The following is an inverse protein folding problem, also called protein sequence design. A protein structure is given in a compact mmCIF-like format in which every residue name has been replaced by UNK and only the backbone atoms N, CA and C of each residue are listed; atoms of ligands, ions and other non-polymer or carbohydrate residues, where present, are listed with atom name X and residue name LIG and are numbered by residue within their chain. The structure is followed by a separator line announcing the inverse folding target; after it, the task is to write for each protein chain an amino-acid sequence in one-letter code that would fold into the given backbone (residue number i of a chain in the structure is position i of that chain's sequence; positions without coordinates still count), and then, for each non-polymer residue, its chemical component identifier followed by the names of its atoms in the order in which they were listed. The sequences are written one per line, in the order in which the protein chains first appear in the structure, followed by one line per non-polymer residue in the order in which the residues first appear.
data_IF_348955694948
#
_entry.id   IF_348955694948
#
_cell.length_a   1.000
_cell.length_b   1.000
_cell.length_c   1.000
_cell.angle_alpha   90.00
_cell.angle_beta   90.00
_cell.angle_gamma   90.00
#
_symmetry.space_group_name_H-M   'P 1'
#
loop_
_entity.id
_entity.type
_entity.pdbx_description
1 polymer ?
#
# COMPACT_ATOMS: atom_id res chain seq x y z
N UNK A 1 20.98 -5.84 5.18
CA UNK A 1 21.06 -4.91 6.19
C UNK A 1 19.61 -4.77 5.81
N UNK A 2 18.84 -4.18 7.56
CA UNK A 2 17.56 -3.65 7.52
C UNK A 2 18.15 -2.51 7.66
N UNK A 3 17.25 -1.24 6.85
CA UNK A 3 17.42 0.45 6.93
C UNK A 3 15.85 0.84 6.83
N UNK A 4 15.48 1.38 7.85
CA UNK A 4 13.79 1.71 8.22
C UNK A 4 14.18 3.49 8.77
N UNK A 5 13.27 4.20 8.00
CA UNK A 5 12.44 5.26 8.94
C UNK A 5 11.09 5.02 9.18
N UNK A 6 10.78 5.07 10.18
CA UNK A 6 8.95 5.21 11.05
C UNK A 6 9.21 6.17 11.43
N UNK A 7 7.56 7.15 10.56
CA UNK A 7 7.12 8.38 11.22
C UNK A 7 6.20 8.33 11.65
N UNK A 8 5.76 8.29 13.55
CA UNK A 8 4.81 8.18 13.56
C UNK A 8 3.89 9.68 14.58
N UNK A 9 3.02 9.71 14.07
CA UNK A 9 2.17 10.67 14.80
C UNK A 9 0.79 10.40 15.64
N UNK A 10 0.94 10.63 16.84
CA UNK A 10 -0.13 10.61 17.74
C UNK A 10 -1.80 11.50 17.42
N UNK A 11 -2.96 10.73 17.07
CA UNK A 11 -4.16 11.31 16.44
C UNK A 11 -5.32 11.06 17.41
N UNK A 12 -6.53 11.60 17.73
CA UNK A 12 -7.04 11.27 18.26
C UNK A 12 -7.80 9.94 17.46
N UNK A 13 -8.55 8.95 18.45
CA UNK A 13 -9.11 7.51 17.85
C UNK A 13 -10.12 7.86 16.86
N UNK A 14 -10.27 7.14 15.93
CA UNK A 14 -11.02 7.18 14.42
C UNK A 14 -12.07 6.33 14.57
N UNK A 15 -12.11 5.10 15.08
CA UNK A 15 -13.05 3.74 15.46
C UNK A 15 -14.44 4.27 15.12
N UNK A 16 -15.07 5.78 15.77
CA UNK A 16 -16.19 6.50 15.88
C UNK A 16 -16.66 6.95 14.30
N UNK A 17 -15.84 7.16 13.70
CA UNK A 17 -15.85 7.69 12.04
C UNK A 17 -15.48 6.81 10.95
N UNK A 18 -16.16 5.10 11.32
CA UNK A 18 -15.85 4.29 10.42
C UNK A 18 -16.91 4.69 9.23
N UNK A 19 -17.74 4.91 9.57
CA UNK A 19 -18.29 5.50 8.13
C UNK A 19 -18.10 6.19 6.82
N UNK A 20 -16.94 7.33 7.66
CA UNK A 20 -16.52 8.11 6.65
C UNK A 20 -14.93 8.04 6.47
N UNK A 21 -14.07 6.92 7.81
CA UNK A 21 -12.81 6.88 7.31
C UNK A 21 -11.58 8.00 6.85
N UNK A 22 -11.23 8.85 7.58
CA UNK A 22 -10.83 10.12 7.19
C UNK A 22 -9.22 9.57 7.25
N UNK A 23 -9.18 8.56 8.08
CA UNK A 23 -7.36 8.33 8.51
C UNK A 23 -7.28 7.27 6.91
N UNK A 24 -7.94 6.44 6.50
CA UNK A 24 -8.13 5.59 5.37
C UNK A 24 -8.02 6.62 4.14
N UNK A 25 -8.60 7.66 4.01
CA UNK A 25 -8.59 8.48 2.70
C UNK A 25 -6.93 9.43 2.69
N UNK A 26 -6.41 9.38 4.25
CA UNK A 26 -4.60 9.86 4.35
C UNK A 26 -4.12 8.87 3.77
N UNK A 27 -4.09 7.95 4.91
CA UNK A 27 -3.44 6.98 4.30
C UNK A 27 -3.37 6.38 2.73
N UNK A 28 -4.38 6.45 2.26
CA UNK A 28 -4.47 6.01 0.55
C UNK A 28 -3.63 7.61 -0.01
N UNK A 29 -3.60 8.94 0.23
CA UNK A 29 -3.01 9.80 -0.99
C UNK A 29 -1.32 9.61 -0.34
N UNK A 30 -0.78 9.58 1.03
CA UNK A 30 0.24 9.23 2.07
C UNK A 30 1.35 8.37 1.52
N UNK A 31 0.06 6.84 1.25
CA UNK A 31 0.76 5.69 0.55
C UNK A 31 0.80 5.62 -0.66
N UNK A 32 0.51 6.82 -1.08
CA UNK A 32 0.57 6.73 -3.13
C UNK A 32 1.80 6.10 -3.61
N UNK A 33 1.85 5.34 -4.49
CA UNK A 33 2.55 4.90 -5.20
C UNK A 33 2.91 5.41 -6.96
N UNK A 34 1.91 6.47 -7.61
CA UNK A 34 1.90 7.00 -8.35
C UNK A 34 2.88 7.67 -8.53
N UNK A 35 3.28 8.67 -10.08
CA UNK A 35 4.40 9.20 -10.32
C UNK A 35 4.36 10.86 -9.32
N UNK A 36 3.33 11.15 -9.21
CA UNK A 36 3.47 12.66 -8.50
C UNK A 36 3.42 12.39 -6.53
N UNK A 37 3.78 10.88 -6.49
CA UNK A 37 3.78 10.74 -4.98
C UNK A 37 5.16 11.32 -4.10
N UNK A 38 4.98 11.10 -2.97
CA UNK A 38 6.17 10.63 -1.88
C UNK A 38 7.42 10.23 -2.44
N UNK A 39 6.73 8.27 -2.50
CA UNK A 39 7.35 7.82 -3.47
C UNK A 39 8.06 8.04 -4.29
N UNK A 40 7.70 8.19 -5.54
CA UNK A 40 8.09 8.67 -6.60
C UNK A 40 9.27 9.19 -6.55
N UNK A 41 9.35 10.47 -5.59
CA UNK A 41 10.11 11.51 -5.31
C UNK A 41 11.25 10.77 -4.92
N UNK A 42 10.91 9.78 -3.53
CA UNK A 42 12.27 9.14 -3.16
C UNK A 42 12.82 8.15 -3.86
N UNK A 43 12.39 7.65 -4.79
CA UNK A 43 12.67 6.54 -5.69
C UNK A 43 13.62 7.02 -6.73
N UNK A 44 13.45 8.87 -6.68
CA UNK A 44 14.14 9.55 -8.23
C UNK A 44 15.11 9.66 -7.88
N UNK A 45 14.85 10.12 -6.42
CA UNK A 45 16.75 10.52 -5.62
C UNK A 45 17.63 9.62 -4.56
N UNK A 46 17.21 7.94 -4.71
CA UNK A 46 17.74 6.97 -4.69
C UNK A 46 17.93 6.93 -2.68
N UNK A 47 16.57 7.27 -2.27
CA UNK A 47 16.94 7.41 -0.88
C UNK A 47 15.82 6.24 -0.15
N UNK A 48 15.10 5.56 -1.53
CA UNK A 48 13.93 4.66 -0.82
C UNK A 48 13.04 4.14 -1.97
N UNK A 49 13.24 2.50 -1.63
CA UNK A 49 12.56 1.98 -2.70
C UNK A 49 11.02 1.40 -2.38
N UNK A 50 10.49 1.75 -1.19
CA UNK A 50 9.22 1.46 -0.51
C UNK A 50 8.80 2.34 0.80
N UNK A 51 7.19 2.68 0.28
CA UNK A 51 6.70 3.17 1.57
C UNK A 51 5.42 3.25 2.03
N UNK A 52 5.08 2.81 3.02
CA UNK A 52 3.54 2.50 3.55
C UNK A 52 3.15 3.55 4.71
N UNK A 53 1.82 3.28 4.15
CA UNK A 53 1.23 4.63 5.57
C UNK A 53 -0.07 4.06 6.05
N UNK A 54 -0.38 3.89 7.15
CA UNK A 54 -1.63 4.00 7.84
C UNK A 54 -1.79 4.05 9.45
N UNK A 55 -3.17 3.95 9.92
CA UNK A 55 -3.17 4.13 11.18
C UNK A 55 -3.15 3.10 11.74
N UNK A 56 -2.97 2.81 13.40
CA UNK A 56 -3.16 1.82 14.17
C UNK A 56 -3.64 2.13 16.05
N UNK A 57 -4.86 1.49 15.81
CA UNK A 57 -5.34 1.51 17.27
C UNK A 57 -4.48 0.94 18.33
N UNK A 58 -3.44 1.55 19.18
CA UNK A 58 -2.68 0.89 20.19
C UNK A 58 -3.71 0.58 21.27
N UNK A 59 -4.17 1.19 21.72
CA UNK A 59 -5.81 0.96 23.16
C UNK A 59 -6.69 2.47 23.05
N UNK A 60 -7.49 1.92 23.98
CA UNK A 60 -8.70 2.63 23.42
C UNK A 60 -8.46 4.09 23.88
N UNK A 61 -9.28 5.38 23.10
CA UNK A 61 -8.46 6.73 23.48
C UNK A 61 -6.74 6.80 22.30
N UNK A 62 -6.25 5.82 21.78
CA UNK A 62 -4.73 6.02 21.46
C UNK A 62 -4.71 5.52 20.43
N UNK A 63 -4.47 6.35 19.31
CA UNK A 63 -4.00 5.83 17.98
C UNK A 63 -2.87 6.41 17.07
N UNK A 64 -2.30 5.67 16.41
CA UNK A 64 -1.01 6.06 16.10
C UNK A 64 -1.11 6.48 14.22
N UNK A 65 -0.52 7.59 13.65
CA UNK A 65 -0.53 7.30 12.46
C UNK A 65 0.88 7.31 12.09
N UNK A 66 1.26 6.23 11.09
CA UNK A 66 2.78 5.93 10.72
C UNK A 66 2.96 6.14 9.26
N UNK A 67 3.80 6.39 9.01
CA UNK A 67 4.39 6.44 7.98
C UNK A 67 5.48 5.83 7.75
N UNK A 68 5.94 4.65 7.35
CA UNK A 68 7.57 3.53 7.38
C UNK A 68 7.57 4.27 5.50
N UNK A 69 9.16 3.94 5.98
CA UNK A 69 9.84 3.79 4.49
C UNK A 69 10.38 3.44 5.12
N UNK A 70 11.35 2.49 3.67
CA UNK A 70 12.44 1.62 3.31
C UNK A 70 13.57 2.56 2.92
N UNK A 71 14.92 2.18 3.51
CA UNK A 71 15.74 3.15 3.22
C UNK A 71 16.95 2.43 2.20
N UNK A 72 17.35 3.06 1.57
CA UNK A 72 18.80 2.94 0.96
C UNK A 72 19.95 3.04 1.59
N UNK A 73 20.94 2.07 1.11
CA UNK A 73 22.27 3.06 1.78
C UNK A 73 22.39 4.80 1.57
N UNK A 74 22.25 5.18 0.63
CA UNK A 74 22.07 6.83 0.72
C UNK A 74 21.03 7.15 1.93
N UNK A 75 19.82 6.70 1.48
CA UNK A 75 18.41 7.44 2.14
C UNK A 75 18.83 7.17 3.58
N UNK A 76 19.62 6.56 4.14
CA UNK A 76 20.13 6.94 5.61
C UNK A 76 20.39 8.46 6.07
N UNK A 77 21.63 8.75 5.45
CA UNK A 77 22.06 10.07 5.43
C UNK A 77 21.43 11.16 4.85
N UNK A 78 20.19 11.01 4.61
CA UNK A 78 19.14 11.58 4.21
C UNK A 78 17.53 11.78 4.84
N UNK A 79 17.77 11.37 5.95
CA UNK A 79 16.45 10.62 7.03
C UNK A 79 15.76 12.21 7.11
N UNK A 80 16.84 13.42 7.49
CA UNK A 80 16.17 14.70 7.78
C UNK A 80 15.36 15.33 6.45
N UNK A 81 16.11 15.05 5.05
CA UNK A 81 15.55 15.65 3.77
C UNK A 81 14.47 14.71 3.46
N UNK A 82 13.85 13.62 3.56
CA UNK A 82 12.85 12.40 3.54
C UNK A 82 11.45 12.76 4.14
N UNK A 83 12.24 13.20 6.01
CA UNK A 83 10.92 14.02 6.68
C UNK A 83 10.85 15.35 6.03
N UNK A 84 11.35 16.24 5.49
CA UNK A 84 10.79 17.45 5.47
C UNK A 84 10.29 17.49 3.71
N UNK A 85 10.71 16.24 2.78
CA UNK A 85 9.92 16.21 1.70
C UNK A 85 8.28 15.40 2.33
N UNK A 86 8.49 14.49 3.28
CA UNK A 86 7.09 14.30 3.66
C UNK A 86 6.01 15.06 4.24
N UNK A 87 6.83 16.41 5.15
CA UNK A 87 5.83 17.95 5.39
C UNK A 87 5.74 18.46 4.20
N UNK A 88 6.41 18.87 2.89
CA UNK A 88 6.32 19.30 1.79
C UNK A 88 4.80 18.80 1.06
N UNK A 89 4.25 17.48 1.20
CA UNK A 89 3.46 16.74 0.74
C UNK A 89 2.04 17.04 1.74
N UNK A 90 2.31 17.04 2.98
CA UNK A 90 1.77 17.33 4.05
C UNK A 90 1.22 19.10 3.75
N UNK A 91 2.12 19.55 3.54
CA UNK A 91 1.64 21.25 3.17
C UNK A 91 0.98 21.63 1.88
N UNK A 92 1.38 20.45 1.03
CA UNK A 92 0.01 20.95 -0.34
C UNK A 92 -0.77 20.49 0.00
N UNK A 93 -1.43 18.65 0.85
CA UNK A 93 -2.46 18.55 1.03
C UNK A 93 -3.39 19.33 1.90
N UNK A 94 -2.49 20.14 2.76
CA UNK A 94 -3.16 21.47 3.22
C UNK A 94 -3.69 22.80 2.17
N UNK A 95 -3.00 23.17 1.45
CA UNK A 95 -3.39 24.14 1.19
C UNK A 95 -4.76 23.62 -0.65
N UNK A 96 -4.34 22.69 -0.97
CA UNK A 96 -5.74 21.46 -1.71
C UNK A 96 -6.81 21.51 -0.93
N UNK A 97 -6.70 21.08 0.15
CA UNK A 97 -7.44 20.21 0.79
C UNK A 97 -8.09 19.51 0.58
N UNK A 98 -8.91 18.69 1.04
CA UNK A 98 -10.01 17.38 0.43
C UNK A 98 -10.96 17.60 -0.20
N UNK A 99 -10.88 16.28 -1.32
CA UNK A 99 -10.78 16.10 -2.44
C UNK A 99 -12.23 15.50 -2.57
N UNK A 100 -13.49 15.81 -3.05
CA UNK A 100 -14.73 14.91 -2.98
C UNK A 100 -14.40 13.61 -4.03
N UNK A 101 -13.85 13.69 -4.92
CA UNK A 101 -13.79 12.89 -6.13
C UNK A 101 -12.84 12.02 -5.85
N UNK A 102 -11.83 11.83 -4.78
CA UNK A 102 -11.10 11.20 -4.45
C UNK A 102 -11.42 10.06 -3.18
N UNK A 103 -12.40 10.94 -2.47
CA UNK A 103 -13.76 10.43 -1.30
C UNK A 103 -13.77 9.22 -2.52
N UNK A 104 -15.19 9.71 -3.30
CA UNK A 104 -15.88 8.95 -4.04
C UNK A 104 -15.08 7.81 -4.64
N UNK A 105 -13.98 7.80 -5.55
CA UNK A 105 -13.40 6.70 -6.08
C UNK A 105 -13.19 5.49 -4.97
N UNK A 106 -12.16 6.18 -3.83
CA UNK A 106 -11.84 4.73 -2.62
C UNK A 106 -13.36 4.46 -2.12
N UNK A 107 -14.26 4.68 -1.92
CA UNK A 107 -15.44 4.56 -1.90
C UNK A 107 -16.26 3.72 -2.84
N UNK A 108 -16.36 4.14 -4.24
CA UNK A 108 -16.52 2.99 -5.09
C UNK A 108 -15.68 1.63 -5.39
N UNK A 109 -14.68 2.02 -5.24
CA UNK A 109 -13.23 0.59 -5.48
C UNK A 109 -13.91 -0.38 -3.73
N UNK A 110 -13.92 0.36 -3.02
CA UNK A 110 -13.70 -0.39 -1.82
C UNK A 110 -15.14 -0.97 -1.87
N UNK A 111 -16.28 -0.27 -2.16
CA UNK A 111 -17.57 -1.45 -2.50
C UNK A 111 -17.91 -2.28 -3.28
N UNK A 112 -17.00 -2.02 -4.62
CA UNK A 112 -16.58 -3.35 -5.28
C UNK A 112 -16.08 -4.29 -4.79
N UNK A 113 -14.85 -4.11 -3.77
CA UNK A 113 -13.95 -4.44 -3.26
C UNK A 113 -15.07 -5.83 -2.13
N UNK A 114 -16.08 -5.11 -1.35
CA UNK A 114 -17.09 -6.04 -0.64
C UNK A 114 -18.29 -6.78 -1.53
N UNK A 115 -18.67 -6.01 -2.83
CA UNK A 115 -19.58 -6.47 -3.67
C UNK A 115 -19.15 -8.32 -4.12
N UNK A 116 -17.65 -7.93 -4.50
CA UNK A 116 -17.41 -9.39 -5.08
C UNK A 116 -16.23 -9.84 -4.22
N UNK A 117 -16.26 -9.78 -3.27
CA UNK A 117 -15.22 -10.54 -2.08
C UNK A 117 -15.27 -11.72 -2.11
N UNK A 118 -14.34 -12.68 -2.36
CA UNK A 118 -14.00 -14.03 -2.15
C UNK A 118 -14.39 -14.24 -1.04
N UNK A 119 -14.90 -15.73 -0.65
CA UNK A 119 -15.12 -16.74 0.14
C UNK A 119 -13.86 -17.18 0.98
N UNK A 120 -13.61 -16.61 2.03
CA UNK A 120 -12.47 -16.79 2.88
C UNK A 120 -12.52 -18.10 3.67
N UNK A 121 -11.23 -18.28 4.54
CA UNK A 121 -11.20 -19.58 5.79
C UNK A 121 -12.67 -18.74 6.78
N UNK A 122 -13.13 -20.16 7.03
CA UNK A 122 -13.57 -20.23 8.19
C UNK A 122 -13.11 -19.20 9.09
N UNK A 123 -11.93 -19.81 9.71
CA UNK A 123 -11.35 -19.37 10.50
C UNK A 123 -10.87 -18.29 10.75
N UNK A 124 -10.29 -17.18 9.89
CA UNK A 124 -10.03 -16.15 9.34
C UNK A 124 -10.84 -15.05 9.30
N UNK A 125 -12.46 -15.90 8.92
CA UNK A 125 -13.75 -15.31 9.16
C UNK A 125 -14.08 -14.15 10.20
N UNK A 126 -14.26 -15.84 11.13
CA UNK A 126 -14.43 -15.69 12.65
C UNK A 126 -13.21 -14.65 12.89
N UNK A 127 -12.34 -15.05 13.28
CA UNK A 127 -11.28 -14.38 13.70
C UNK A 127 -11.38 -12.91 13.23
N UNK A 128 -10.80 -12.41 12.42
CA UNK A 128 -11.85 -11.04 12.26
C UNK A 128 -12.84 -10.01 12.35
N UNK A 129 -14.24 -10.97 12.26
CA UNK A 129 -15.12 -10.49 13.14
C UNK A 129 -15.54 -10.46 14.29
N UNK A 130 -14.78 -11.03 15.13
CA UNK A 130 -15.15 -11.34 16.29
C UNK A 130 -15.09 -9.95 17.08
N UNK A 131 -14.05 -9.28 17.12
CA UNK A 131 -13.58 -8.17 17.79
C UNK A 131 -14.38 -6.80 16.46
N UNK A 132 -15.00 -6.86 15.28
CA UNK A 132 -15.85 -5.98 15.46
C UNK A 132 -17.30 -5.90 15.84
N UNK A 133 -17.55 -7.36 16.52
CA UNK A 133 -18.54 -7.08 17.37
C UNK A 133 -18.85 -6.25 18.91
N UNK A 134 -17.32 -6.17 18.83
CA UNK A 134 -17.34 -5.31 20.15
C UNK A 134 -17.24 -3.92 19.84
N UNK A 135 -16.41 -3.48 18.82
CA UNK A 135 -15.90 -2.23 18.24
C UNK A 135 -17.78 -1.39 17.58
N UNK A 136 -18.24 -2.30 16.52
CA UNK A 136 -19.43 -1.69 15.63
C UNK A 136 -20.94 -2.35 16.20
N UNK A 137 -21.77 -1.32 15.70
CA UNK A 137 -22.92 -2.10 15.53
C UNK A 137 -23.08 -3.43 14.88
N UNK A 138 -24.29 -4.02 15.19
CA UNK A 138 -24.26 -5.44 15.10
C UNK A 138 -24.29 -5.74 13.02
N UNK A 139 -25.59 -4.87 12.65
CA UNK A 139 -26.07 -4.74 11.47
C UNK A 139 -24.81 -3.72 10.59
N UNK A 140 -23.60 -3.34 11.35
CA UNK A 140 -22.52 -2.98 10.47
C UNK A 140 -21.22 -3.97 10.01
N UNK A 141 -21.01 -5.07 10.70
CA UNK A 141 -19.93 -5.95 11.29
C UNK A 141 -19.21 -6.27 9.97
N UNK A 142 -20.53 -6.64 8.98
CA UNK A 142 -20.19 -7.27 7.84
C UNK A 142 -19.35 -6.08 6.91
N UNK A 143 -19.89 -5.02 7.07
CA UNK A 143 -19.49 -3.77 5.91
C UNK A 143 -18.54 -2.30 6.83
N UNK A 144 -18.26 -2.76 8.16
CA UNK A 144 -17.87 -1.53 8.54
C UNK A 144 -15.98 -1.29 8.15
N UNK A 145 -15.24 -2.69 7.96
CA UNK A 145 -14.43 -2.12 7.15
C UNK A 145 -14.31 -1.52 5.17
N UNK A 146 -15.55 -2.06 4.74
CA UNK A 146 -15.57 -1.67 3.56
C UNK A 146 -16.07 -0.52 3.00
N UNK A 147 -17.67 -0.56 4.03
CA UNK A 147 -18.56 0.81 2.87
C UNK A 147 -17.84 2.23 3.62
N UNK A 148 -17.67 2.80 2.67
CA UNK A 148 -17.61 4.42 3.46
C UNK A 148 -18.48 5.05 2.84
N UNK A 149 -19.20 5.65 3.61
CA UNK A 149 -20.79 6.08 3.50
C UNK A 149 -20.79 7.91 3.31
N UNK A 150 -19.93 8.20 4.13
CA UNK A 150 -20.37 9.38 4.37
C UNK A 150 -19.14 10.19 3.88
N UNK A 151 -19.49 11.68 3.08
CA UNK A 151 -18.46 12.50 3.09
C UNK A 151 -17.96 13.28 4.45
N UNK A 152 -16.97 14.04 4.72
CA UNK A 152 -16.22 13.88 5.76
C UNK A 152 -15.38 14.79 5.79
N UNK A 153 -15.38 16.10 4.83
CA UNK A 153 -13.95 16.75 4.49
C UNK A 153 -13.59 17.29 6.05
N UNK A 154 -14.07 17.96 6.72
CA UNK A 154 -14.08 19.06 8.49
C UNK A 154 -13.08 17.55 8.87
N UNK A 155 -13.58 16.38 9.02
CA UNK A 155 -13.06 15.35 9.91
C UNK A 155 -11.59 15.20 9.32
N UNK A 156 -11.22 14.83 7.75
CA UNK A 156 -10.16 15.00 6.98
C UNK A 156 -9.34 16.05 7.49
N UNK A 157 -9.83 17.27 7.55
CA UNK A 157 -9.05 18.62 7.50
C UNK A 157 -8.54 18.20 9.18
N UNK A 158 -9.56 18.21 10.09
CA UNK A 158 -9.21 17.62 11.73
C UNK A 158 -8.18 16.91 11.89
N UNK A 159 -8.11 15.57 11.06
CA UNK A 159 -6.84 14.67 11.24
C UNK A 159 -5.86 15.08 10.59
N UNK A 160 -5.86 15.73 9.41
CA UNK A 160 -4.87 16.66 8.57
C UNK A 160 -3.78 17.59 9.91
N UNK A 161 -4.44 18.35 11.15
CA UNK A 161 -3.76 18.96 11.33
C UNK A 161 -2.92 18.56 12.53
N UNK A 162 -3.32 17.01 13.05
CA UNK A 162 -2.24 16.74 13.72
C UNK A 162 -1.04 15.95 12.95
N UNK A 163 -0.99 16.28 12.09
CA UNK A 163 0.71 16.54 11.09
C UNK A 163 1.43 17.42 10.93
N UNK A 164 2.24 17.51 12.14
CA UNK A 164 2.85 18.60 12.22
C UNK A 164 4.43 18.51 13.07
N UNK A 165 5.46 18.95 12.31
CA UNK A 165 6.56 18.54 13.56
C UNK A 165 6.88 18.45 14.21
N UNK A 166 5.96 19.43 15.12
CA UNK A 166 5.76 19.26 16.97
C UNK A 166 4.73 18.06 17.43
N UNK A 167 4.15 17.41 16.85
CA UNK A 167 3.80 16.19 17.15
C UNK A 167 3.72 14.68 16.48
N UNK A 168 5.23 14.87 15.96
CA UNK A 168 5.82 13.28 15.63
C UNK A 168 6.80 12.76 16.41
N UNK A 169 7.18 11.67 16.01
CA UNK A 169 8.18 10.67 16.32
C UNK A 169 8.89 10.16 15.74
N UNK A 170 10.05 10.23 15.38
CA UNK A 170 10.66 9.16 14.22
C UNK A 170 11.77 8.28 14.80
N UNK A 171 11.81 7.25 14.59
CA UNK A 171 12.68 5.88 14.59
C UNK A 171 13.15 5.24 13.78
N UNK A 172 14.50 5.83 13.20
CA UNK A 172 15.51 5.31 12.53
C UNK A 172 16.35 3.69 12.97
N UNK A 173 16.03 2.46 12.29
CA UNK A 173 16.85 1.34 12.08
C UNK A 173 17.74 1.13 10.87
N UNK A 174 19.38 0.97 11.57
CA UNK A 174 20.38 0.83 10.77
C UNK A 174 21.49 -0.01 11.05
N UNK A 175 22.04 -0.87 10.72
CA UNK A 175 23.44 -1.06 11.01
C UNK A 175 24.45 -0.39 11.71
N UNK A 176 24.17 1.24 10.86
CA UNK A 176 25.09 2.08 10.49
C UNK A 176 25.45 2.64 12.18
N UNK A 177 24.21 2.57 13.42
CA UNK A 177 24.38 2.96 14.78
C UNK A 177 24.69 2.05 15.72
N UNK A 178 25.23 0.70 15.09
CA UNK A 178 26.09 -0.25 15.78
C UNK A 178 27.17 0.55 16.59
N UNK A 179 27.53 0.27 18.07
CA UNK A 179 28.24 1.23 19.00
C UNK A 179 27.82 2.75 18.55
N UNK A 180 26.55 3.24 18.49
CA UNK A 180 26.70 4.41 18.45
C UNK A 180 25.62 4.90 19.74
N UNK A 181 25.16 3.90 19.56
CA UNK A 181 23.94 3.60 21.23
C UNK A 181 23.74 3.78 22.55
N UNK A 182 23.14 3.97 23.27
CA UNK A 182 23.75 4.12 24.90
C UNK A 182 22.59 3.29 25.47
N UNK A 183 21.76 3.04 25.46
CA UNK A 183 20.30 2.80 26.15
C UNK A 183 20.34 1.12 25.30
N UNK A 184 19.67 -0.09 26.66
CA UNK A 184 19.32 -1.54 25.67
C UNK A 184 18.25 -1.62 26.57
N UNK A 185 17.49 -2.24 25.90
CA UNK A 185 16.00 -2.91 26.08
C UNK A 185 16.02 -3.41 27.09
N UNK A 186 15.37 -3.55 27.90
CA UNK A 186 15.15 -4.64 29.33
C UNK A 186 14.94 -6.06 28.73
N UNK A 187 13.68 -6.16 28.07
CA UNK A 187 13.19 -7.53 27.67
C UNK A 187 13.79 -8.09 26.41
N UNK A 188 14.24 -7.72 25.49
CA UNK A 188 14.62 -8.15 24.11
C UNK A 188 16.47 -7.97 24.14
N UNK A 189 16.88 -7.02 24.93
CA UNK A 189 18.36 -6.59 24.99
C UNK A 189 18.45 -6.26 23.40
N UNK A 190 17.75 -5.41 22.97
CA UNK A 190 17.84 -4.25 21.97
C UNK A 190 18.21 -3.16 21.94
N UNK A 191 19.38 -2.60 21.43
CA UNK A 191 20.20 -1.58 21.42
C UNK A 191 19.61 -0.14 20.88
N UNK A 192 19.47 0.80 21.55
CA UNK A 192 19.22 2.21 21.50
C UNK A 192 19.53 3.17 22.10
N UNK A 193 19.51 4.57 21.04
CA UNK A 193 19.41 5.74 21.40
C UNK A 193 18.31 6.45 21.16
N UNK A 194 18.13 7.69 22.35
CA UNK A 194 17.16 8.52 22.29
C UNK A 194 17.61 9.89 22.02
N UNK A 195 17.34 10.81 21.19
CA UNK A 195 17.92 12.16 21.20
C UNK A 195 16.23 13.15 20.93
N UNK A 196 16.33 13.96 21.42
CA UNK A 196 15.71 15.28 20.81
C UNK A 196 16.13 15.79 19.45
N UNK A 197 14.86 15.89 19.01
CA UNK A 197 14.84 17.00 17.71
C UNK A 197 15.48 18.24 17.72
N UNK A 198 16.46 18.76 16.91
CA UNK A 198 17.25 20.01 17.36
C UNK A 198 16.01 21.37 16.77
N UNK A 199 15.77 21.92 17.38
CA UNK A 199 14.99 23.45 17.29
C UNK A 199 15.23 23.65 15.59
N UNK A 200 16.97 23.79 14.81
CA UNK A 200 16.75 23.99 14.01
C UNK A 200 16.35 23.08 12.93
N UNK A 201 16.11 22.24 13.15
CA UNK A 201 15.56 20.99 12.02
C UNK A 201 13.88 20.78 12.18
N UNK A 202 13.60 21.31 13.53
CA UNK A 202 12.11 21.46 13.60
C UNK A 202 11.97 22.42 12.72
N UNK A 203 12.17 23.91 13.01
CA UNK A 203 11.89 25.21 12.50
C UNK A 203 12.26 24.47 10.55
N UNK A 204 13.15 23.96 10.16
CA UNK A 204 13.06 23.66 9.06
C UNK A 204 11.72 23.07 8.31
N UNK A 205 11.60 21.42 9.13
CA UNK A 205 10.11 21.21 8.51
C UNK A 205 8.77 22.30 8.77
N UNK A 206 9.04 22.99 9.47
CA UNK A 206 7.91 24.03 9.77
C UNK A 206 7.78 24.63 8.62
N UNK A 207 8.68 24.88 8.04
CA UNK A 207 8.54 25.45 6.85
C UNK A 207 6.97 25.38 6.18
N UNK A 208 6.64 26.14 5.20
CA UNK A 208 5.28 26.13 4.23
C UNK A 208 5.61 26.44 3.16
N UNK A 209 6.78 25.29 3.09
CA UNK A 209 7.39 24.96 1.76
C UNK A 209 6.64 23.86 0.94
N UNK A 210 6.38 23.86 -0.91
CA UNK A 210 6.27 22.94 -1.36
C UNK A 210 6.93 22.50 -2.48
N UNK A 211 7.21 21.11 -2.80
CA UNK A 211 8.13 19.99 -3.61
C UNK A 211 6.96 20.33 -5.38
N UNK A 212 8.50 20.83 -6.35
CA UNK A 212 7.08 20.46 -7.54
C UNK A 212 6.87 18.93 -7.67
N UNK A 213 7.83 18.07 -7.54
CA UNK A 213 7.53 16.47 -7.49
C UNK A 213 6.69 15.81 -6.87
N UNK A 214 6.05 16.82 -6.64
CA UNK A 214 4.58 16.51 -5.43
C UNK A 214 3.64 17.04 -5.84
N UNK A 215 2.39 15.95 -6.02
CA UNK A 215 1.10 16.91 -6.66
C UNK A 215 0.10 15.62 -6.00
N UNK A 216 -1.34 16.25 -5.56
CA UNK A 216 -2.18 15.24 -5.65
C UNK A 216 -2.12 14.00 -7.29
N UNK A 217 -2.97 13.07 -6.77
CA UNK A 217 -2.97 11.93 -7.70
C UNK A 217 -4.09 12.51 -9.09
N UNK A 218 -4.03 11.80 -10.19
CA UNK A 218 -4.91 11.97 -11.09
C UNK A 218 -6.00 10.43 -10.93
N UNK A 219 -7.12 11.17 -11.13
CA UNK A 219 -8.34 10.25 -11.37
C UNK A 219 -7.79 9.06 -12.05
N UNK A 220 -8.34 7.65 -11.17
CA UNK A 220 -8.21 6.34 -11.91
C UNK A 220 -8.65 6.14 -12.78
N UNK A 221 -8.15 5.67 -13.88
CA UNK A 221 -8.99 5.27 -15.26
C UNK A 221 -9.16 3.45 -15.12
N UNK A 222 -8.75 2.74 -14.21
CA UNK A 222 -8.58 1.41 -14.25
C UNK A 222 -9.87 0.78 -13.61
N UNK A 223 -10.43 2.02 -12.42
CA UNK A 223 -11.79 1.22 -12.11
C UNK A 223 -12.58 0.91 -12.87
N UNK A 224 -13.38 -0.42 -12.84
CA UNK A 224 -14.25 -1.07 -13.25
C UNK A 224 -15.78 0.04 -13.15
N UNK A 225 -16.15 -0.37 -14.55
CA UNK A 225 -17.60 0.18 -14.39
C UNK A 225 -18.48 -0.63 -14.84
N UNK A 226 -18.16 -1.70 -15.48
CA UNK A 226 -18.91 -3.04 -16.24
C UNK A 226 -18.71 -4.19 -15.52
N UNK A 227 -19.59 -4.62 -15.17
CA UNK A 227 -19.98 -5.98 -13.82
C UNK A 227 -20.66 -6.92 -14.40
N UNK A 228 -20.79 -6.96 -16.30
CA UNK A 228 -21.73 -7.67 -16.76
C UNK A 228 -21.17 -8.87 -16.53
N UNK A 229 -21.75 -10.37 -16.43
CA UNK A 229 -21.26 -11.48 -16.35
C UNK A 229 -21.45 -12.48 -18.51
N UNK A 230 -20.25 -12.81 -18.57
CA UNK A 230 -20.22 -13.51 -19.50
C UNK A 230 -21.23 -15.03 -19.44
N UNK A 231 -22.15 -15.26 -20.47
CA UNK A 231 -22.93 -16.10 -20.49
C UNK A 231 -22.47 -17.26 -20.58
N UNK A 232 -23.07 -18.38 -19.80
CA UNK A 232 -22.40 -19.62 -19.68
C UNK A 232 -22.96 -20.75 -20.81
N UNK A 233 -22.45 -21.35 -21.99
CA UNK A 233 -22.75 -22.08 -22.76
C UNK A 233 -23.13 -23.38 -22.67
N UNK A 234 -24.37 -24.23 -22.89
CA UNK A 234 -24.44 -25.12 -22.78
C UNK A 234 -23.35 -26.37 -22.70
N UNK A 235 -22.71 -26.08 -23.60
CA UNK A 235 -21.72 -27.21 -23.73
C UNK A 235 -20.34 -27.01 -22.89
N UNK A 236 -20.12 -26.03 -22.46
CA UNK A 236 -19.11 -25.44 -21.03
C UNK A 236 -18.55 -26.66 -20.68
N UNK A 237 -17.09 -27.03 -20.61
CA UNK A 237 -16.75 -27.67 -19.78
C UNK A 237 -16.26 -27.50 -18.26
N UNK A 238 -16.23 -28.74 -18.01
CA UNK A 238 -16.16 -28.95 -16.35
C UNK A 238 -14.60 -28.47 -16.02
N UNK A 239 -13.39 -28.85 -16.57
CA UNK A 239 -12.53 -28.83 -16.48
C UNK A 239 -11.35 -27.88 -17.32
N UNK A 240 -10.35 -27.30 -17.27
CA UNK A 240 -9.70 -26.84 -18.16
C UNK A 240 -9.46 -27.39 -19.25
N UNK A 241 -9.61 -27.01 -20.45
CA UNK A 241 -9.24 -27.64 -21.89
C UNK A 241 -8.68 -26.17 -22.48
N UNK A 242 -7.57 -27.13 -23.75
CA UNK A 242 -6.80 -26.30 -24.53
C UNK A 242 -7.44 -25.93 -25.55
N UNK A 243 -7.49 -24.63 -25.96
CA UNK A 243 -8.03 -23.63 -26.97
C UNK A 243 -7.43 -23.66 -28.20
N UNK A 244 -6.06 -23.49 -28.03
CA UNK A 244 -4.63 -23.16 -29.03
C UNK A 244 -3.47 -24.44 -28.19
N UNK A 245 -2.92 -24.98 -29.03
CA UNK A 245 -1.61 -25.62 -29.19
C UNK A 245 -0.47 -25.65 -30.13
N UNK A 246 0.47 -24.89 -29.98
CA UNK A 246 1.49 -24.82 -31.11
C UNK A 246 2.67 -24.99 -30.46
N UNK A 247 3.62 -24.95 -31.24
CA UNK A 247 5.39 -25.60 -30.84
C UNK A 247 5.97 -24.40 -29.57
N UNK A 248 5.20 -22.32 -29.98
CA UNK A 248 5.16 -21.85 -28.96
C UNK A 248 4.33 -21.91 -27.58
N UNK A 249 3.04 -21.83 -28.17
CA UNK A 249 2.12 -21.38 -27.04
C UNK A 249 1.31 -22.57 -26.84
N UNK A 250 0.75 -23.00 -25.65
CA UNK A 250 -0.20 -23.85 -25.34
C UNK A 250 -1.24 -22.80 -24.24
N UNK A 251 -2.43 -22.95 -24.51
CA UNK A 251 -3.40 -22.17 -24.00
C UNK A 251 -4.65 -22.98 -23.24
N UNK A 252 -4.75 -23.08 -22.03
CA UNK A 252 -5.43 -23.23 -21.39
C UNK A 252 -6.43 -22.18 -21.14
N UNK A 253 -7.80 -22.47 -20.95
CA UNK A 253 -9.39 -21.72 -20.85
C UNK A 253 -10.65 -22.78 -20.15
N UNK A 254 -10.90 -21.88 -19.21
CA UNK A 254 -12.11 -22.32 -18.20
C UNK A 254 -13.14 -21.56 -18.41
N UNK A 255 -14.22 -21.09 -18.43
CA UNK A 255 -15.04 -20.03 -18.35
C UNK A 255 -15.53 -20.46 -17.04
N UNK A 256 -15.29 -19.46 -15.72
CA UNK A 256 -16.27 -19.53 -14.37
C UNK A 256 -17.57 -19.94 -14.55
N UNK A 257 -17.88 -21.18 -14.29
CA UNK A 257 -19.31 -21.95 -13.31
C UNK A 257 -19.58 -21.60 -12.34
N UNK A 258 -18.41 -22.04 -11.22
CA UNK A 258 -18.90 -21.76 -9.74
C UNK A 258 -18.99 -20.69 -8.75
N UNK A 259 -18.49 -19.38 -9.48
CA UNK A 259 -18.26 -18.68 -8.16
C UNK A 259 -19.12 -17.34 -8.89
N UNK A 260 -19.00 -17.21 -10.60
CA UNK A 260 -19.97 -16.24 -11.10
C UNK A 260 -19.82 -15.01 -10.71
N UNK A 261 -18.66 -14.26 -10.63
CA UNK A 261 -17.84 -12.92 -10.51
C UNK A 261 -17.55 -12.53 -11.57
N UNK A 262 -17.47 -11.25 -11.90
CA UNK A 262 -17.16 -10.02 -12.79
C UNK A 262 -15.35 -10.36 -12.77
N UNK A 263 -14.92 -11.46 -12.26
CA UNK A 263 -13.69 -11.37 -12.03
C UNK A 263 -12.74 -13.03 -13.51
N UNK A 264 -11.96 -12.26 -13.84
CA UNK A 264 -10.70 -13.62 -14.26
C UNK A 264 -9.73 -13.67 -14.12
N UNK A 265 -8.76 -14.88 -13.91
CA UNK A 265 -7.41 -14.92 -13.66
C UNK A 265 -6.88 -15.69 -14.98
N UNK A 266 -5.92 -14.71 -15.32
CA UNK A 266 -4.82 -14.90 -16.58
C UNK A 266 -3.29 -15.45 -15.87
N UNK A 267 -2.73 -16.02 -16.28
CA UNK A 267 -1.71 -16.71 -15.71
C UNK A 267 -0.78 -16.83 -17.25
N UNK A 268 0.46 -16.75 -17.66
CA UNK A 268 1.34 -17.09 -18.56
C UNK A 268 2.73 -17.03 -18.18
N UNK A 269 3.02 -18.81 -18.19
CA UNK A 269 4.16 -18.89 -17.86
C UNK A 269 5.00 -19.10 -19.24
N UNK A 270 5.92 -18.61 -18.91
CA UNK A 270 7.28 -18.41 -19.40
C UNK A 270 8.31 -19.81 -19.38
N UNK A 271 8.61 -20.30 -20.18
CA UNK A 271 9.72 -21.53 -20.64
C UNK A 271 10.93 -20.97 -21.13
N UNK A 272 12.14 -20.89 -20.31
CA UNK A 272 13.43 -20.81 -20.84
C UNK A 272 14.68 -22.03 -20.03
N UNK A 273 15.12 -23.04 -20.99
CA UNK A 273 16.24 -23.74 -20.00
C UNK A 273 17.21 -23.11 -19.27
N UNK A 274 17.92 -21.83 -20.16
CA UNK A 274 19.10 -21.10 -19.39
C UNK A 274 18.85 -20.81 -18.20
N UNK A 275 17.39 -20.26 -17.80
CA UNK A 275 17.55 -20.05 -16.22
C UNK A 275 17.94 -20.79 -14.96
N UNK A 276 17.85 -22.12 -15.35
CA UNK A 276 18.00 -23.18 -13.95
C UNK A 276 19.52 -23.90 -14.78
N UNK A 277 20.43 -23.39 -15.37
CA UNK A 277 21.36 -23.88 -15.82
C UNK A 277 22.18 -24.01 -14.39
N UNK A 278 22.62 -23.18 -13.76
CA UNK A 278 23.01 -22.55 -12.62
C UNK A 278 23.24 -21.92 -11.66
N UNK A 279 23.40 -21.20 -10.35
CA UNK A 279 22.97 -20.16 -10.06
C UNK A 279 22.99 -19.04 -10.34
N UNK A 280 24.19 -18.81 -11.42
CA UNK A 280 24.52 -17.47 -11.68
C UNK A 280 23.26 -17.15 -12.59
N UNK A 281 22.53 -18.28 -13.45
CA UNK A 281 21.87 -17.94 -14.19
C UNK A 281 20.20 -17.44 -13.53
N UNK A 282 20.04 -18.56 -12.64
CA UNK A 282 19.01 -18.36 -11.48
C UNK A 282 18.68 -17.09 -10.42
N UNK A 283 20.09 -16.19 -10.33
CA UNK A 283 19.93 -15.08 -9.31
C UNK A 283 19.95 -13.79 -10.74
N UNK A 284 20.16 -13.63 -11.95
CA UNK A 284 19.81 -13.44 -12.73
C UNK A 284 18.39 -13.11 -13.25
N UNK A 285 17.83 -14.33 -13.40
CA UNK A 285 16.27 -14.16 -13.29
C UNK A 285 15.92 -13.59 -12.50
N UNK A 286 15.96 -13.71 -10.95
CA UNK A 286 15.47 -13.16 -10.02
C UNK A 286 15.92 -11.92 -9.88
N UNK A 287 16.56 -11.08 -10.66
CA UNK A 287 17.34 -9.74 -10.20
C UNK A 287 15.99 -8.88 -11.78
N UNK A 288 16.05 -9.58 -12.84
CA UNK A 288 14.90 -9.37 -13.83
C UNK A 288 13.59 -9.47 -13.35
N UNK A 289 13.56 -10.33 -13.07
CA UNK A 289 12.18 -10.14 -11.96
C UNK A 289 11.43 -8.83 -10.96
N UNK A 290 12.45 -8.88 -9.84
CA UNK A 290 12.85 -7.78 -9.27
C UNK A 290 12.56 -6.23 -9.82
N UNK A 291 13.40 -6.08 -10.75
CA UNK A 291 13.57 -4.76 -11.98
C UNK A 291 12.62 -4.79 -12.23
N UNK A 292 11.61 -5.77 -12.65
CA UNK A 292 10.86 -5.44 -13.75
C UNK A 292 9.88 -4.95 -13.30
N UNK A 293 9.07 -5.70 -12.45
CA UNK A 293 8.05 -5.23 -10.85
C UNK A 293 8.21 -3.94 -10.25
N UNK A 294 9.39 -3.29 -9.87
CA UNK A 294 9.80 -2.42 -8.87
C UNK A 294 9.41 -0.99 -10.30
N UNK A 295 10.07 -1.26 -11.80
CA UNK A 295 9.80 -0.37 -12.98
C UNK A 295 8.09 -0.37 -13.03
N UNK A 296 7.59 -1.34 -13.24
CA UNK A 296 6.28 -1.89 -13.63
C UNK A 296 5.27 -1.08 -12.63
N UNK A 297 5.51 -1.23 -11.17
CA UNK A 297 4.95 -0.93 -10.02
C UNK A 297 3.55 0.30 -10.53
N UNK A 298 5.02 1.60 -10.85
CA UNK A 298 4.41 3.03 -10.76
C UNK A 298 3.13 3.15 -11.92
N UNK A 299 3.70 2.53 -12.81
CA UNK A 299 2.21 2.01 -14.07
C UNK A 299 1.14 1.58 -13.49
N UNK A 300 1.08 0.26 -12.61
CA UNK A 300 0.25 -0.78 -12.55
C UNK A 300 -0.33 -0.34 -10.94
N UNK A 301 0.04 0.72 -10.07
CA UNK A 301 -0.50 1.32 -9.44
C UNK A 301 -2.12 1.71 -9.12
N UNK A 302 -2.37 2.24 -10.09
CA UNK A 302 -3.76 3.11 -9.94
C UNK A 302 -4.72 1.62 -10.90
N UNK A 303 -4.47 0.82 -11.16
CA UNK A 303 -4.79 -0.38 -11.47
C UNK A 303 -5.29 -1.48 -10.41
N UNK A 304 -4.01 -2.03 -9.56
CA UNK A 304 -3.92 -2.80 -8.23
C UNK A 304 -4.71 -1.63 -7.36
N UNK A 305 -4.83 -0.61 -7.15
CA UNK A 305 -6.18 -0.03 -6.51
C UNK A 305 -7.31 -0.06 -6.81
N UNK A 306 -7.59 -0.33 -8.20
CA UNK A 306 -8.93 -0.76 -8.48
C UNK A 306 -8.95 -2.25 -8.58
N UNK A 307 -8.31 -3.07 -8.13
CA UNK A 307 -7.94 -4.17 -8.06
C UNK A 307 -8.02 -5.28 -9.19
N UNK A 308 -7.03 -5.14 -9.86
CA UNK A 308 -6.37 -5.40 -10.89
C UNK A 308 -5.15 -5.43 -10.37
N UNK A 309 -4.85 -6.70 -10.41
CA UNK A 309 -3.21 -6.82 -9.81
C UNK A 309 -2.57 -7.62 -11.25
N UNK A 310 -1.40 -7.08 -11.62
CA UNK A 310 -0.17 -7.73 -12.37
C UNK A 310 1.29 -7.77 -11.53
N UNK A 311 1.43 -8.95 -11.57
CA UNK A 311 2.79 -9.37 -10.98
C UNK A 311 3.71 -10.50 -12.09
N UNK A 312 4.50 -10.14 -12.29
CA UNK A 312 5.52 -11.36 -12.49
C UNK A 312 6.31 -11.86 -11.22
N UNK A 313 6.93 -13.40 -11.38
CA UNK A 313 7.16 -13.89 -9.98
C UNK A 313 8.12 -14.80 -11.12
N UNK A 314 9.39 -15.35 -10.43
CA UNK A 314 9.92 -16.21 -10.79
C UNK A 314 10.16 -17.47 -10.80
N UNK A 315 9.90 -18.16 -11.91
CA UNK A 315 9.75 -20.06 -11.61
C UNK A 315 10.80 -21.07 -12.26
N UNK A 316 10.71 -22.23 -11.56
CA UNK A 316 11.53 -23.21 -11.61
C UNK A 316 11.86 -23.49 -13.31
N UNK A 317 11.37 -22.47 -14.01
CA UNK A 317 11.65 -23.09 -15.36
C UNK A 317 12.00 -21.56 -16.41
N UNK A 318 11.82 -20.60 -15.52
CA UNK A 318 11.69 -19.05 -16.52
C UNK A 318 10.92 -18.06 -15.21
N UNK A 319 9.91 -17.54 -15.73
CA UNK A 319 8.87 -16.64 -14.92
C UNK A 319 8.05 -16.94 -15.71
N UNK A 320 6.45 -16.29 -14.87
CA UNK A 320 4.81 -16.56 -14.94
C UNK A 320 4.25 -14.89 -14.35
N UNK A 321 3.85 -14.65 -15.39
CA UNK A 321 3.17 -13.35 -15.25
C UNK A 321 1.64 -13.79 -14.85
N UNK A 322 1.09 -13.45 -13.61
CA UNK A 322 -0.32 -13.33 -12.52
C UNK A 322 -0.88 -12.20 -12.48
#
# INVERSE_FOLDING_TARGET
DIRVLSITFPIPEQSKYYKSMPNRYLSALLGHEGPTSILAALKKRGWSSKLSSGSKVEARGIELFDIDVDLTEKGVDHVDDIIKLIFQYINMLKREGPQEWFHDENKNISAMQFQFKDKGSPLDYVYRLSPHMITFKLEDVLTAEYLIKDWRPDLIQELLSYFRPDNLRYTVVSKTFENQTDTIDKYYGTPYKISKISLETLDEWKKDDLCEDLKMPSKNEFIATDFTLVPIDKNEPSHPHIIHESLLLRTWFKTDTEFRFPKAFVSVDFFSYIVMTDPFHCNIMSLFVRLFNEDFTEYTWDATRASLNLIIKPSSYGFKVI
#
